data_IF_502897348769
#
_entry.id   IF_502897348769
#
_cell.length_a   1.000
_cell.length_b   1.000
_cell.length_c   1.000
_cell.angle_alpha   90.00
_cell.angle_beta   90.00
_cell.angle_gamma   90.00
#
_symmetry.space_group_name_H-M   'P 1'
#
loop_
_entity.id
_entity.type
_entity.pdbx_description
1 polymer ?
#
# COMPACT_ATOMS: atom_id res chain seq x y z
N UNK A 1 13.44 -15.33 21.97
CA UNK A 1 13.59 -14.92 20.27
C UNK A 1 12.33 -14.35 19.71
N UNK A 2 11.18 -15.09 19.19
CA UNK A 2 9.65 -14.57 18.89
C UNK A 2 9.25 -13.39 19.65
N UNK A 3 9.36 -13.52 20.79
CA UNK A 3 9.00 -11.89 21.70
C UNK A 3 10.15 -10.49 21.11
N UNK A 4 11.43 -10.99 20.86
CA UNK A 4 12.52 -10.17 20.75
C UNK A 4 12.33 -9.81 18.98
N UNK A 5 12.08 -10.17 17.94
CA UNK A 5 11.33 -10.14 16.61
C UNK A 5 9.91 -9.60 16.56
N UNK A 6 8.94 -9.68 17.20
CA UNK A 6 7.82 -9.17 17.54
C UNK A 6 8.08 -7.45 17.96
N UNK A 7 9.18 -7.22 18.81
CA UNK A 7 9.62 -6.11 19.61
C UNK A 7 10.54 -5.24 18.64
N UNK A 8 11.39 -5.83 17.68
CA UNK A 8 11.95 -5.23 17.11
C UNK A 8 11.36 -5.26 15.30
N UNK A 9 10.45 -5.87 15.35
CA UNK A 9 9.29 -5.60 13.71
C UNK A 9 10.45 -6.83 12.97
N UNK A 10 11.22 -7.55 13.25
CA UNK A 10 11.62 -8.34 12.37
C UNK A 10 11.55 -9.92 12.22
N UNK A 11 12.04 -10.35 11.30
CA UNK A 11 11.76 -11.83 11.48
C UNK A 11 12.46 -12.57 12.09
N UNK A 12 12.01 -13.96 12.58
CA UNK A 12 13.18 -14.60 13.37
C UNK A 12 14.13 -15.61 13.01
N UNK A 13 14.26 -15.33 11.89
CA UNK A 13 15.27 -15.68 10.41
C UNK A 13 15.92 -14.72 10.15
N UNK A 14 15.88 -13.63 10.08
CA UNK A 14 16.53 -12.24 10.30
C UNK A 14 17.26 -12.14 11.27
N UNK A 15 17.27 -12.46 12.92
CA UNK A 15 17.77 -12.35 13.53
C UNK A 15 18.65 -13.93 14.03
N UNK A 16 18.14 -15.14 13.16
CA UNK A 16 19.18 -15.94 13.15
C UNK A 16 20.11 -16.56 12.32
N UNK A 17 19.71 -15.60 11.03
CA UNK A 17 20.70 -15.93 9.63
C UNK A 17 21.02 -15.03 9.26
N UNK A 18 20.48 -13.55 9.93
CA UNK A 18 20.88 -12.39 9.05
C UNK A 18 20.32 -12.19 7.54
N UNK A 19 19.24 -13.20 7.07
CA UNK A 19 18.46 -12.73 6.14
C UNK A 19 17.37 -11.56 6.52
N UNK A 20 18.04 -10.47 5.29
CA UNK A 20 16.96 -9.65 5.28
C UNK A 20 15.85 -9.67 4.69
N UNK A 21 14.88 -8.71 4.77
CA UNK A 21 13.39 -8.87 4.43
C UNK A 21 13.98 -9.01 2.60
N UNK A 22 13.15 -9.95 1.50
CA UNK A 22 13.44 -10.17 0.40
C UNK A 22 13.05 -9.38 -0.54
N UNK A 23 14.29 -8.17 -0.62
CA UNK A 23 13.97 -7.58 -1.95
C UNK A 23 13.95 -8.34 -3.37
N UNK A 24 12.97 -8.23 -3.93
CA UNK A 24 12.65 -9.07 -5.65
C UNK A 24 12.92 -8.01 -6.50
N UNK A 25 13.75 -7.87 -7.10
CA UNK A 25 14.01 -7.17 -8.30
C UNK A 25 12.86 -6.76 -9.46
N UNK A 26 12.10 -6.09 -9.93
CA UNK A 26 11.71 -6.29 -11.31
C UNK A 26 11.85 -5.59 -12.17
N UNK A 27 11.81 -6.21 -13.49
CA UNK A 27 12.78 -5.14 -14.44
C UNK A 27 11.47 -4.53 -15.03
N UNK A 28 11.52 -3.15 -15.38
CA UNK A 28 10.55 -2.35 -15.77
C UNK A 28 10.39 -2.36 -17.50
N UNK A 29 9.64 -3.53 -18.33
CA UNK A 29 9.83 -3.67 -19.47
C UNK A 29 9.26 -2.75 -20.69
N UNK A 30 8.85 -1.68 -20.03
CA UNK A 30 8.10 -0.75 -21.22
C UNK A 30 7.64 0.40 -19.76
N UNK A 31 7.15 1.59 -20.90
CA UNK A 31 6.42 2.64 -20.46
C UNK A 31 5.31 2.88 -21.24
N UNK A 32 4.05 3.37 -20.91
CA UNK A 32 3.07 3.55 -21.35
C UNK A 32 2.10 5.09 -20.97
N UNK A 33 2.13 5.52 -21.99
CA UNK A 33 1.05 7.15 -21.59
C UNK A 33 -0.76 6.72 -22.14
N UNK A 34 -1.31 7.99 -21.56
CA UNK A 34 -3.07 7.55 -21.53
C UNK A 34 -2.83 8.07 -23.36
N UNK A 35 -4.25 6.95 -24.02
CA UNK A 35 -4.11 6.80 -25.31
C UNK A 35 -2.83 6.91 -26.75
N UNK A 36 -1.56 5.94 -25.56
CA UNK A 36 -0.66 5.51 -26.73
C UNK A 36 -0.33 3.80 -26.47
N UNK A 37 -0.21 3.74 -27.60
CA UNK A 37 0.75 2.48 -27.96
C UNK A 37 1.91 2.20 -27.33
N UNK A 38 2.25 1.49 -25.72
CA UNK A 38 3.42 1.07 -25.46
C UNK A 38 4.66 0.22 -26.35
N UNK A 39 5.50 0.70 -26.63
CA UNK A 39 7.06 -0.27 -27.23
C UNK A 39 7.15 -0.80 -26.31
N UNK A 40 7.38 -2.22 -26.05
CA UNK A 40 8.94 -2.85 -25.22
C UNK A 40 10.05 -2.70 -25.21
N UNK A 41 10.65 -2.49 -24.40
CA UNK A 41 12.07 -2.09 -23.67
C UNK A 41 12.68 -3.22 -24.45
N UNK A 42 13.20 -3.20 -25.96
CA UNK A 42 13.89 -4.75 -26.30
C UNK A 42 15.78 -4.31 -25.81
N UNK A 43 16.07 -5.31 -25.27
CA UNK A 43 17.72 -5.34 -24.57
C UNK A 43 18.19 -4.35 -25.74
N UNK A 44 18.77 -3.10 -24.91
CA UNK A 44 19.38 -1.87 -25.01
C UNK A 44 21.07 -2.68 -25.95
N UNK A 45 21.55 -2.72 -27.01
CA UNK A 45 22.49 -2.89 -27.41
C UNK A 45 23.45 -2.54 -27.21
N UNK A 46 24.28 -1.67 -25.71
CA UNK A 46 25.10 -1.03 -24.97
C UNK A 46 24.95 -1.25 -22.92
N UNK A 47 24.75 -2.03 -22.80
CA UNK A 47 25.03 -2.59 -21.53
C UNK A 47 24.37 -1.98 -20.63
N UNK A 48 23.65 -0.76 -20.61
CA UNK A 48 22.88 -0.76 -19.72
C UNK A 48 21.49 -1.70 -19.25
N UNK A 49 21.36 -2.23 -18.26
CA UNK A 49 20.57 -3.36 -17.61
C UNK A 49 19.00 -2.36 -18.04
N UNK A 50 18.21 -3.02 -17.13
CA UNK A 50 16.96 -2.68 -16.94
C UNK A 50 16.62 -1.88 -16.12
N UNK A 51 15.94 -0.96 -15.83
CA UNK A 51 15.49 0.06 -14.81
C UNK A 51 14.47 -1.52 -13.91
N UNK A 52 15.03 -0.94 -12.78
CA UNK A 52 14.26 -2.28 -11.49
C UNK A 52 12.97 -1.41 -11.07
N UNK A 53 12.15 -2.19 -10.74
CA UNK A 53 11.26 -1.63 -8.99
C UNK A 53 11.74 -2.63 -8.22
N UNK A 54 12.01 -2.06 -7.03
CA UNK A 54 12.33 -3.04 -6.02
C UNK A 54 11.13 -3.26 -5.16
N UNK A 55 10.42 -4.26 -5.09
CA UNK A 55 9.25 -5.06 -4.28
C UNK A 55 10.23 -5.70 -3.13
N UNK A 56 9.84 -5.19 -1.82
CA UNK A 56 9.93 -5.29 -0.31
C UNK A 56 8.78 -5.23 0.23
N UNK A 57 8.47 -5.88 1.11
CA UNK A 57 7.50 -5.70 2.69
C UNK A 57 8.80 -5.51 3.56
N UNK A 58 9.02 -4.11 3.48
CA UNK A 58 9.39 -3.75 4.15
C UNK A 58 9.69 -3.14 5.53
N UNK A 59 7.92 -3.17 5.50
CA UNK A 59 7.08 -2.55 7.22
C UNK A 59 6.48 -3.49 7.85
N UNK A 60 6.84 -3.35 9.02
CA UNK A 60 6.79 -3.62 10.90
C UNK A 60 5.54 -4.37 10.75
N UNK A 61 4.33 -4.35 9.50
CA UNK A 61 3.22 -5.04 9.54
C UNK A 61 2.29 -4.78 8.81
N UNK A 62 2.24 -6.07 7.91
CA UNK A 62 1.72 -5.66 6.13
C UNK A 62 0.18 -7.04 6.49
N UNK A 63 -0.80 -6.21 6.25
CA UNK A 63 -2.31 -6.60 5.57
C UNK A 63 -2.67 -6.85 3.93
N UNK A 64 -3.69 -7.68 4.05
CA UNK A 64 -4.17 -8.04 2.65
C UNK A 64 -5.62 -8.07 3.26
N UNK A 65 -6.19 -6.92 2.45
CA UNK A 65 -7.56 -7.43 2.63
C UNK A 65 -8.45 -7.52 1.00
N UNK A 66 -9.60 -8.52 0.67
CA UNK A 66 -10.08 -8.71 -0.63
C UNK A 66 -11.38 -7.78 -0.70
N UNK A 67 -11.11 -7.11 -2.01
CA UNK A 67 -12.17 -6.43 -2.44
C UNK A 67 -13.43 -6.82 -2.90
N UNK A 68 -14.58 -7.02 -2.14
CA UNK A 68 -15.76 -7.08 -2.49
C UNK A 68 -16.87 -6.47 -3.25
N UNK A 69 -17.71 -6.31 -3.89
CA UNK A 69 -18.80 -5.63 -4.64
C UNK A 69 -18.05 -4.31 -5.04
N UNK A 70 -18.96 -3.60 -5.64
CA UNK A 70 -18.75 -2.21 -6.63
C UNK A 70 -18.06 -1.37 -6.08
N UNK A 71 -18.21 -1.12 -4.94
CA UNK A 71 -18.39 0.22 -4.95
C UNK A 71 -16.92 0.98 -4.35
N UNK A 72 -15.60 0.12 -5.12
CA UNK A 72 -14.55 1.09 -5.30
C UNK A 72 -13.97 0.92 -6.80
N UNK A 73 -15.19 0.49 -7.60
CA UNK A 73 -14.99 1.25 -8.90
C UNK A 73 -14.71 2.34 -9.43
N UNK A 74 -13.70 2.77 -10.50
CA UNK A 74 -13.35 1.85 -11.58
C UNK A 74 -11.97 1.72 -10.69
N UNK A 75 -11.19 1.99 -9.60
CA UNK A 75 -9.77 1.95 -9.54
C UNK A 75 -9.74 0.41 -8.82
N UNK A 76 -10.47 -0.38 -8.11
CA UNK A 76 -10.10 -1.49 -7.43
C UNK A 76 -11.71 -2.24 -7.76
N UNK A 77 -11.40 -3.68 -8.32
CA UNK A 77 -12.22 -4.13 -8.80
C UNK A 77 -12.76 -5.52 -7.95
N UNK A 78 -14.15 -6.10 -8.03
CA UNK A 78 -14.34 -7.13 -7.15
C UNK A 78 -12.89 -8.59 -7.26
N UNK A 79 -13.12 -9.18 -6.13
CA UNK A 79 -11.61 -10.22 -6.13
C UNK A 79 -10.30 -9.65 -6.65
N UNK A 80 -9.82 -8.49 -6.33
CA UNK A 80 -8.55 -7.60 -5.92
C UNK A 80 -7.86 -7.98 -5.03
N UNK A 81 -7.09 -8.46 -4.56
CA UNK A 81 -6.13 -8.31 -3.23
C UNK A 81 -5.53 -6.99 -2.88
N UNK A 82 -5.88 -6.27 -2.06
CA UNK A 82 -4.78 -4.87 -1.67
C UNK A 82 -3.88 -5.42 -0.70
N UNK A 83 -2.44 -5.64 -1.28
CA UNK A 83 -1.51 -5.54 -0.13
C UNK A 83 -1.02 -4.33 0.53
N UNK A 84 -1.14 -4.17 1.93
CA UNK A 84 -1.17 -2.62 2.92
C UNK A 84 -0.35 -2.63 3.66
N UNK A 85 0.61 -1.97 4.27
CA UNK A 85 1.73 -1.71 5.18
C UNK A 85 0.71 -0.84 6.57
N UNK A 86 0.57 -1.28 7.76
CA UNK A 86 -0.43 -0.70 8.94
C UNK A 86 0.99 0.53 9.18
N UNK A 87 0.01 1.65 9.31
CA UNK A 87 0.62 2.65 10.43
C UNK A 87 -0.28 3.52 11.40
N UNK A 88 0.09 3.34 12.61
CA UNK A 88 -0.49 3.91 13.94
C UNK A 88 -0.10 5.26 14.72
N UNK A 89 -0.91 6.04 15.40
CA UNK A 89 -0.54 7.08 16.02
C UNK A 89 0.09 8.63 15.04
N UNK A 90 1.15 8.90 15.02
CA UNK A 90 1.96 9.64 14.43
C UNK A 90 2.20 9.55 13.03
N UNK A 91 2.58 8.42 12.52
CA UNK A 91 2.84 7.58 11.41
C UNK A 91 1.59 7.61 10.43
N UNK A 92 0.72 7.17 11.11
CA UNK A 92 -0.82 8.27 10.39
C UNK A 92 -0.79 9.15 8.90
N UNK A 93 0.10 9.91 9.45
CA UNK A 93 0.75 11.61 8.63
C UNK A 93 0.98 10.94 7.87
N UNK A 94 1.98 9.61 7.69
CA UNK A 94 2.87 9.07 6.00
C UNK A 94 1.74 9.05 5.25
N UNK A 95 0.75 8.63 5.40
CA UNK A 95 -0.43 7.83 4.80
C UNK A 95 -1.16 8.93 3.92
N UNK A 96 -0.89 10.25 3.71
CA UNK A 96 -2.01 11.40 3.47
C UNK A 96 -1.47 11.45 1.71
N UNK A 97 -2.75 11.14 1.23
CA UNK A 97 -2.77 11.96 -0.04
C UNK A 97 -2.78 10.07 -1.01
N UNK A 98 -2.77 9.25 -0.03
CA UNK A 98 -2.82 7.85 -0.84
C UNK A 98 -3.68 7.15 -0.21
N UNK A 99 -4.36 5.90 -1.61
CA UNK A 99 -5.49 5.04 -0.73
C UNK A 99 -4.91 4.44 -0.16
N UNK A 100 -5.77 4.20 1.09
CA UNK A 100 -5.42 3.35 2.15
C UNK A 100 -6.70 2.93 3.04
N UNK A 101 -6.58 1.39 3.12
CA UNK A 101 -7.24 0.62 3.88
C UNK A 101 -6.91 1.04 5.03
N UNK A 102 -8.70 1.50 6.02
CA UNK A 102 -8.03 2.30 7.21
C UNK A 102 -9.13 1.70 8.60
N UNK A 103 -9.20 1.48 9.62
CA UNK A 103 -9.98 1.85 10.81
C UNK A 103 -10.23 2.91 11.58
N UNK A 104 -11.56 3.22 12.31
CA UNK A 104 -11.90 4.33 12.68
C UNK A 104 -11.74 4.08 13.89
N UNK A 105 -11.71 4.91 15.04
CA UNK A 105 -12.21 4.57 16.52
C UNK A 105 -13.12 4.23 16.87
N UNK A 106 -13.83 4.19 16.09
CA UNK A 106 -15.46 3.69 16.25
C UNK A 106 -15.88 2.38 16.11
N UNK A 107 -14.71 2.05 15.40
CA UNK A 107 -14.00 0.57 14.73
C UNK A 107 -14.96 0.11 13.41
N UNK A 108 -15.06 0.94 12.64
CA UNK A 108 -15.72 0.76 11.48
C UNK A 108 -14.14 0.57 10.61
N UNK A 109 -14.50 -0.28 9.05
CA UNK A 109 -13.21 -0.54 8.21
C UNK A 109 -13.67 0.39 6.97
N UNK A 110 -12.52 0.78 6.49
CA UNK A 110 -13.04 1.79 4.47
C UNK A 110 -11.48 1.38 4.17
N UNK A 111 -11.62 1.38 2.64
CA UNK A 111 -10.77 1.90 1.66
C UNK A 111 -11.07 3.35 0.88
N UNK A 112 -10.43 4.20 1.02
CA UNK A 112 -10.78 5.34 0.91
C UNK A 112 -8.98 6.32 1.25
N UNK A 113 -9.15 7.17 -0.11
CA UNK A 113 -8.34 8.65 0.14
C UNK A 113 -7.78 9.15 1.12
N UNK A 114 -6.70 8.96 1.79
CA UNK A 114 -7.07 9.69 3.42
C UNK A 114 -6.41 10.86 2.95
N UNK A 115 -7.12 12.25 3.49
CA UNK A 115 -6.03 13.50 3.51
C UNK A 115 -6.47 14.24 5.08
N UNK A 116 -5.95 15.35 5.05
CA UNK A 116 -5.68 15.86 6.14
C UNK A 116 -7.19 16.60 6.66
N UNK A 117 -7.85 16.15 8.10
CA UNK A 117 -8.85 16.69 8.32
C UNK A 117 -9.08 18.11 8.44
N UNK A 118 -10.49 19.07 8.90
CA UNK A 118 -10.47 19.81 9.21
C UNK A 118 -10.18 20.01 10.68
N UNK A 119 -9.77 19.42 11.82
CA UNK A 119 -9.52 19.57 12.92
C UNK A 119 -8.54 19.24 12.95
N UNK A 120 -7.63 19.52 14.24
CA UNK A 120 -5.90 18.41 14.42
C UNK A 120 -6.32 17.14 14.72
N UNK A 121 -5.58 16.29 14.29
CA UNK A 121 -6.03 14.90 14.74
C UNK A 121 -7.01 13.85 14.07
N UNK A 122 -7.86 15.16 12.98
CA UNK A 122 -8.54 14.23 12.12
C UNK A 122 -8.46 13.93 10.67
N UNK A 123 -9.01 13.45 9.79
CA UNK A 123 -8.69 12.97 8.67
C UNK A 123 -9.93 13.19 7.82
N UNK A 124 -10.06 13.23 6.55
CA UNK A 124 -10.80 13.57 5.76
C UNK A 124 -10.78 12.08 4.77
N UNK A 125 -11.64 11.32 4.61
CA UNK A 125 -11.88 9.78 3.94
C UNK A 125 -13.06 10.49 2.38
N UNK A 126 -12.13 10.58 1.71
CA UNK A 126 -12.26 10.17 0.21
C UNK A 126 -12.44 9.45 -0.61
N UNK A 127 -14.06 9.36 -1.20
CA UNK A 127 -14.30 8.13 -1.80
C UNK A 127 -14.33 8.47 -3.04
N UNK A 128 -14.13 7.53 -3.83
CA UNK A 128 -14.59 7.76 -5.58
C UNK A 128 -15.50 7.62 -6.04
N UNK A 129 -17.16 6.70 -5.09
CA UNK A 129 -18.29 6.86 -5.83
C UNK A 129 -19.17 7.59 -4.46
N UNK A 130 -19.24 8.45 -3.57
CA UNK A 130 -19.59 8.89 -2.59
C UNK A 130 -19.50 9.80 -2.00
N UNK A 131 -20.25 10.58 -1.19
CA UNK A 131 -19.48 11.78 -0.55
C UNK A 131 -18.09 11.62 0.23
N UNK A 132 -17.27 12.30 0.73
CA UNK A 132 -16.31 12.54 1.52
C UNK A 132 -16.81 12.16 2.83
N UNK A 133 -15.66 11.82 4.13
CA UNK A 133 -16.01 11.42 5.16
C UNK A 133 -15.49 12.50 5.74
N UNK A 134 -16.00 13.22 6.58
CA UNK A 134 -14.76 14.41 7.31
C UNK A 134 -14.87 14.27 8.61
N UNK A 135 -13.85 14.97 9.89
CA UNK A 135 -13.55 14.79 10.66
C UNK A 135 -13.11 13.34 11.53
N UNK A 136 -12.83 12.49 10.87
CA UNK A 136 -12.89 10.87 11.24
C UNK A 136 -11.17 10.22 12.40
N UNK A 137 -11.07 9.87 13.21
CA UNK A 137 -10.52 9.73 13.80
C UNK A 137 -10.13 8.10 13.72
N UNK A 138 -8.39 8.17 13.43
CA UNK A 138 -8.30 6.46 12.89
C UNK A 138 -7.14 6.14 14.13
N UNK A 139 -8.01 4.59 14.25
CA UNK A 139 -6.91 3.89 14.61
C UNK A 139 -5.76 3.68 14.52
N UNK A 140 -5.90 3.30 13.08
CA UNK A 140 -4.66 2.72 11.72
C UNK A 140 -4.95 3.79 10.45
N UNK A 141 -3.82 3.53 9.33
CA UNK A 141 -4.35 3.39 8.47
C UNK A 141 -3.10 2.33 7.69
N UNK A 142 -3.77 1.68 6.64
CA UNK A 142 -2.43 1.51 5.87
C UNK A 142 -2.54 1.58 4.77
N UNK A 143 -1.43 2.05 3.73
CA UNK A 143 -1.13 2.92 2.53
C UNK A 143 -1.77 1.18 1.78
N UNK A 144 -2.43 1.12 0.43
CA UNK A 144 -2.06 0.25 0.07
C UNK A 144 -0.36 0.20 -1.21
N UNK A 145 -0.01 -0.65 -1.34
CA UNK A 145 1.37 -0.79 -1.88
C UNK A 145 1.01 -1.90 -3.23
N UNK A 146 0.60 -2.27 -3.56
CA UNK A 146 0.33 -3.77 -4.32
C UNK A 146 -1.30 -4.16 -4.51
N UNK A 147 -1.93 -4.20 -5.83
CA UNK A 147 -3.11 -4.65 -5.88
C UNK A 147 -2.98 -6.11 -6.69
N UNK A 148 -3.20 -7.26 -6.11
CA UNK A 148 -2.82 -8.19 -6.64
C UNK A 148 -4.62 -8.85 -7.37
N UNK A 149 -4.50 -8.85 -8.78
CA UNK A 149 -5.39 -9.05 -9.96
C UNK A 149 -5.72 -10.72 -10.56
N UNK A 150 -6.37 -11.44 -10.46
CA UNK A 150 -6.18 -12.99 -10.89
C UNK A 150 -7.50 -12.60 -12.38
#
# INVERSE_FOLDING_TARGET
MLRLADCLGVTESWLRFDVGPAVIHIPVVGRVAAGESFIPIDDNPLGAGYEEVDFSLDDADPIAIEVRGESMLPVYRPGDYLLCSRRRGIDIQQCLNRDCVLKTDQGEGYVKKLISGPDPSTFTLISYNAPAIEGVRLLWAAPIIWVKRN
#
